data_IF_959006110870
#
_entry.id   IF_959006110870
#
_cell.length_a   1.000
_cell.length_b   1.000
_cell.length_c   1.000
_cell.angle_alpha   90.00
_cell.angle_beta   90.00
_cell.angle_gamma   90.00
#
_symmetry.space_group_name_H-M   'P 1'
#
loop_
_entity.id
_entity.type
_entity.pdbx_description
1 polymer ?
#
# COMPACT_ATOMS: atom_id res chain seq x y z
N UNK A 1 -0.16 -12.91 -11.50
CA UNK A 1 -0.75 -12.22 -10.21
C UNK A 1 -1.49 -12.56 -9.22
N UNK A 2 -1.72 -12.04 -8.53
CA UNK A 2 -2.68 -12.61 -7.03
C UNK A 2 -3.49 -11.89 -7.08
N UNK A 3 -4.87 -13.19 -7.31
CA UNK A 3 -6.05 -11.87 -7.04
C UNK A 3 -6.98 -12.55 -5.74
N UNK A 4 -7.73 -11.56 -5.36
CA UNK A 4 -8.57 -11.84 -4.12
C UNK A 4 -9.05 -13.39 -4.12
N UNK A 5 -9.30 -14.27 -3.17
CA UNK A 5 -9.02 -13.92 -2.12
C UNK A 5 -7.28 -14.10 -1.57
N UNK A 6 -6.83 -13.91 -0.44
CA UNK A 6 -6.85 -12.93 0.42
C UNK A 6 -7.03 -11.44 -0.19
N UNK A 7 -7.74 -10.41 0.70
CA UNK A 7 -7.94 -9.43 0.17
C UNK A 7 -6.61 -8.70 1.34
N UNK A 8 -5.67 -8.06 0.22
CA UNK A 8 -4.86 -7.19 0.48
C UNK A 8 -4.38 -6.18 -0.21
N UNK A 9 -3.45 -5.35 -0.17
CA UNK A 9 -3.19 -4.20 -1.57
C UNK A 9 -2.98 -4.19 -2.64
N UNK A 10 -1.91 -5.95 -2.76
CA UNK A 10 -1.29 -5.86 -4.16
C UNK A 10 -2.56 -6.98 -4.86
N UNK A 11 -3.21 -8.02 -4.52
CA UNK A 11 -4.28 -8.48 -4.52
C UNK A 11 -5.77 -7.21 -5.50
N UNK A 12 -5.97 -6.19 -4.30
CA UNK A 12 -6.83 -5.25 -5.06
C UNK A 12 -6.24 -4.60 -6.36
N UNK A 13 -4.91 -4.32 -6.19
CA UNK A 13 -4.64 -3.76 -7.58
C UNK A 13 -4.11 -5.01 -8.60
N UNK A 14 -4.09 -6.05 -8.79
CA UNK A 14 -3.83 -7.10 -9.50
C UNK A 14 -5.23 -7.05 -10.34
N UNK A 15 -6.57 -7.40 -8.96
CA UNK A 15 -8.19 -7.39 -9.61
C UNK A 15 -8.53 -6.21 -10.53
N UNK A 16 -8.18 -5.22 -9.98
CA UNK A 16 -8.56 -4.61 -11.21
C UNK A 16 -7.55 -3.85 -12.46
N UNK A 17 -6.48 -4.89 -12.87
CA UNK A 17 -5.65 -4.59 -13.94
C UNK A 17 -6.83 -6.11 -14.86
N UNK A 18 -7.04 -7.20 -13.93
CA UNK A 18 -7.34 -8.16 -14.58
C UNK A 18 -9.40 -8.09 -15.32
N UNK A 19 -10.14 -6.79 -14.14
CA UNK A 19 -11.11 -6.53 -14.38
C UNK A 19 -10.97 -5.07 -15.29
N UNK A 20 -9.99 -4.71 -15.94
CA UNK A 20 -10.03 -3.36 -16.47
C UNK A 20 -10.32 -3.57 -18.21
N UNK A 21 -11.34 -2.74 -18.52
CA UNK A 21 -11.76 -2.94 -19.85
C UNK A 21 -10.82 -1.85 -20.19
N UNK A 22 -10.22 -1.24 -19.91
CA UNK A 22 -9.41 -0.61 -20.79
C UNK A 22 -7.85 -1.31 -21.54
N UNK A 23 -7.34 -2.57 -20.27
CA UNK A 23 -6.24 -3.11 -20.99
C UNK A 23 -6.98 -4.54 -21.58
N UNK A 24 -7.98 -5.35 -21.48
CA UNK A 24 -8.75 -5.47 -21.99
C UNK A 24 -9.48 -5.96 -23.25
N UNK A 25 -9.17 -4.57 -23.87
CA UNK A 25 -9.70 -4.16 -25.12
C UNK A 25 -8.55 -3.83 -25.88
N UNK A 26 -7.21 -3.56 -25.47
CA UNK A 26 -6.26 -3.20 -26.06
C UNK A 26 -5.60 -4.57 -26.39
N UNK A 27 -4.92 -5.40 -25.45
CA UNK A 27 -4.37 -6.30 -25.56
C UNK A 27 -4.60 -7.83 -25.01
N UNK A 28 -4.71 -8.61 -25.59
CA UNK A 28 -4.69 -9.81 -25.54
C UNK A 28 -4.28 -10.44 -24.11
N UNK A 29 -5.02 -10.50 -23.16
CA UNK A 29 -4.69 -10.95 -22.05
C UNK A 29 -4.88 -12.32 -21.14
N UNK A 30 -3.72 -13.19 -20.99
CA UNK A 30 -3.94 -14.37 -20.35
C UNK A 30 -3.67 -13.75 -18.67
N UNK A 31 -4.43 -14.47 -17.53
CA UNK A 31 -4.38 -14.33 -16.30
C UNK A 31 -4.17 -15.54 -15.70
N UNK A 32 -3.50 -16.07 -14.75
CA UNK A 32 -2.97 -16.68 -14.08
C UNK A 32 -3.29 -16.17 -12.55
N UNK A 33 -3.57 -16.99 -11.17
CA UNK A 33 -3.64 -16.41 -10.62
C UNK A 33 -2.84 -17.65 -9.50
N UNK A 34 -1.37 -16.43 -8.84
CA UNK A 34 -0.47 -16.51 -8.30
C UNK A 34 -0.59 -17.18 -6.56
N UNK A 35 -1.58 -16.70 -6.10
CA UNK A 35 -2.26 -16.89 -4.85
C UNK A 35 -1.90 -18.30 -4.46
N UNK A 36 -1.29 -18.72 -3.22
CA UNK A 36 -1.09 -19.76 -2.32
C UNK A 36 -1.74 -20.05 -0.97
N UNK A 37 -2.62 -19.08 -0.62
CA UNK A 37 -3.43 -18.89 0.73
C UNK A 37 -4.64 -17.90 0.69
N UNK A 38 -5.43 -19.03 1.07
CA UNK A 38 -6.92 -18.04 1.17
C UNK A 38 -7.68 -17.15 2.14
N UNK A 39 -6.62 -17.19 3.22
CA UNK A 39 -6.68 -15.88 4.34
C UNK A 39 -5.51 -15.34 4.24
N UNK A 40 -5.61 -14.48 4.84
CA UNK A 40 -4.30 -13.64 5.01
C UNK A 40 -3.17 -14.24 6.86
N UNK A 41 -4.20 -14.93 7.40
CA UNK A 41 -3.08 -15.75 8.65
C UNK A 41 -2.44 -17.31 7.69
N UNK A 42 -3.03 -17.53 6.35
CA UNK A 42 -2.51 -18.79 5.73
C UNK A 42 -0.81 -18.30 5.06
N UNK A 43 -0.85 -17.03 5.05
CA UNK A 43 0.09 -16.38 4.23
C UNK A 43 1.79 -16.51 4.88
N UNK A 44 1.69 -16.57 6.17
CA UNK A 44 2.48 -16.58 7.02
C UNK A 44 3.30 -18.42 7.73
N UNK A 45 1.83 -19.40 7.32
CA UNK A 45 2.00 -20.78 7.43
C UNK A 45 2.91 -21.11 6.05
N UNK A 46 3.49 -22.32 6.96
CA UNK A 46 4.37 -23.43 5.73
C UNK A 46 3.65 -24.63 5.54
N UNK A 47 2.71 -24.65 4.57
CA UNK A 47 2.05 -25.83 4.38
C UNK A 47 2.15 -26.51 3.35
N UNK A 48 2.27 -28.03 2.92
CA UNK A 48 2.32 -28.75 2.41
C UNK A 48 1.47 -28.67 0.75
N UNK A 49 0.48 -28.25 1.37
CA UNK A 49 -0.27 -27.58 0.35
C UNK A 49 -0.06 -26.28 -0.70
N UNK A 50 1.06 -25.53 -0.19
CA UNK A 50 1.48 -24.59 -1.02
C UNK A 50 2.61 -25.09 -1.91
N UNK A 51 3.47 -26.13 -1.42
CA UNK A 51 4.14 -26.37 -2.74
C UNK A 51 3.53 -26.74 -3.63
N UNK A 52 1.98 -27.96 -3.83
CA UNK A 52 1.12 -28.27 -4.39
C UNK A 52 1.14 -27.07 -5.71
N UNK A 53 0.19 -26.03 -4.65
CA UNK A 53 -0.10 -25.17 -5.77
C UNK A 53 0.41 -24.70 -6.28
N UNK A 54 2.23 -24.31 -5.75
CA UNK A 54 3.48 -23.72 -6.14
C UNK A 54 3.71 -24.35 -7.79
N UNK A 55 3.76 -25.86 -7.53
CA UNK A 55 3.93 -26.89 -8.81
C UNK A 55 2.59 -26.70 -10.01
N UNK A 56 1.65 -26.55 -9.41
CA UNK A 56 0.37 -26.31 -10.58
C UNK A 56 0.61 -24.95 -11.15
N UNK A 57 0.74 -24.06 -10.19
CA UNK A 57 1.50 -22.67 -10.87
C UNK A 57 2.34 -22.51 -12.06
N UNK A 58 3.32 -23.29 -11.69
CA UNK A 58 4.72 -23.32 -12.53
C UNK A 58 4.67 -24.02 -13.77
N UNK A 59 3.48 -25.59 -13.38
CA UNK A 59 3.23 -26.45 -14.61
C UNK A 59 2.70 -25.50 -15.23
N UNK A 60 0.99 -24.83 -14.99
CA UNK A 60 0.29 -24.01 -15.92
C UNK A 60 1.20 -22.66 -16.35
N UNK A 61 1.92 -22.04 -16.11
CA UNK A 61 2.95 -21.22 -16.78
C UNK A 61 3.81 -21.62 -17.62
N UNK A 62 4.26 -22.99 -17.57
CA UNK A 62 5.15 -23.47 -18.71
C UNK A 62 4.27 -23.99 -19.98
N UNK A 63 2.97 -24.55 -19.17
CA UNK A 63 2.56 -25.20 -20.81
C UNK A 63 1.93 -23.77 -21.55
N UNK A 64 1.50 -22.63 -20.60
CA UNK A 64 1.28 -21.66 -21.61
C UNK A 64 2.38 -20.66 -22.19
N UNK A 65 3.34 -20.77 -21.74
CA UNK A 65 4.99 -20.19 -22.89
C UNK A 65 5.05 -21.37 -23.31
N UNK A 66 4.55 -22.67 -23.39
CA UNK A 66 5.57 -23.40 -24.54
C UNK A 66 4.29 -23.30 -25.69
N UNK A 67 3.17 -22.97 -25.24
CA UNK A 67 2.13 -22.81 -26.36
C UNK A 67 1.82 -21.36 -26.97
N UNK A 68 2.35 -20.12 -26.00
CA UNK A 68 2.07 -18.84 -26.87
C UNK A 68 3.52 -18.14 -26.63
N UNK A 69 3.18 -17.39 -27.63
CA UNK A 69 4.33 -16.22 -27.02
C UNK A 69 4.01 -14.89 -26.79
N UNK A 70 4.25 -14.34 -25.61
CA UNK A 70 4.05 -12.66 -24.85
C UNK A 70 4.46 -11.80 -25.31
N UNK A 71 4.71 -10.87 -25.51
CA UNK A 71 5.37 -9.57 -25.58
C UNK A 71 5.88 -9.42 -23.95
N UNK A 72 4.92 -9.32 -23.37
CA UNK A 72 5.33 -9.25 -21.87
C UNK A 72 4.61 -10.52 -20.91
N UNK A 73 5.34 -10.32 -19.87
CA UNK A 73 5.19 -11.85 -18.59
C UNK A 73 5.08 -10.58 -17.15
N UNK A 74 3.77 -10.21 -17.14
CA UNK A 74 4.06 -9.23 -16.27
C UNK A 74 3.17 -9.93 -14.79
N UNK A 75 4.22 -10.15 -13.73
CA UNK A 75 4.80 -10.15 -12.39
C UNK A 75 5.01 -9.37 -11.42
N UNK A 76 3.99 -9.68 -10.42
CA UNK A 76 3.96 -9.16 -8.93
C UNK A 76 5.10 -9.70 -8.06
N UNK A 77 6.32 -9.32 -7.66
CA UNK A 77 7.59 -10.06 -6.98
C UNK A 77 7.32 -9.55 -5.85
N UNK A 78 8.00 -10.28 -4.73
CA UNK A 78 7.73 -9.87 -3.26
C UNK A 78 9.27 -10.08 -3.08
N UNK A 79 9.73 -9.54 -1.94
CA UNK A 79 11.40 -9.59 -1.62
C UNK A 79 11.51 -10.86 -0.54
N UNK A 80 10.71 -11.22 -0.02
CA UNK A 80 10.83 -11.98 1.42
C UNK A 80 10.98 -13.37 1.14
N UNK A 81 11.29 -14.05 1.74
CA UNK A 81 11.11 -15.87 2.19
C UNK A 81 10.68 -16.92 0.99
N UNK A 82 9.67 -17.51 0.91
CA UNK A 82 9.01 -19.01 -0.07
C UNK A 82 8.48 -17.89 -1.35
N UNK A 83 7.39 -16.45 -1.01
CA UNK A 83 7.40 -15.82 -1.91
C UNK A 83 8.44 -15.29 -3.65
N UNK A 84 9.67 -15.11 -2.89
CA UNK A 84 10.30 -14.59 -4.14
C UNK A 84 10.99 -15.86 -4.80
N UNK A 85 11.25 -17.04 -3.72
CA UNK A 85 11.71 -18.28 -4.14
C UNK A 85 10.56 -18.70 -5.40
N UNK A 86 10.03 -18.85 -5.18
CA UNK A 86 8.16 -18.86 -6.08
C UNK A 86 8.13 -18.14 -7.21
N UNK A 87 8.31 -16.53 -7.03
CA UNK A 87 8.14 -15.63 -7.73
C UNK A 87 9.39 -15.70 -8.98
N UNK A 88 10.61 -15.74 -8.62
CA UNK A 88 12.10 -15.88 -8.94
C UNK A 88 12.17 -17.19 -10.18
N UNK A 89 11.24 -18.44 -9.71
CA UNK A 89 11.21 -19.45 -10.76
C UNK A 89 11.09 -18.85 -12.03
N UNK A 90 9.20 -18.43 -11.87
CA UNK A 90 7.96 -17.53 -12.79
C UNK A 90 9.44 -16.83 -13.60
N UNK A 91 9.93 -16.09 -13.09
CA UNK A 91 11.10 -15.13 -13.86
C UNK A 91 11.94 -15.82 -14.95
N UNK A 92 12.57 -16.40 -14.18
CA UNK A 92 13.71 -17.34 -14.64
C UNK A 92 13.04 -18.81 -15.80
N UNK A 93 11.73 -19.31 -15.59
CA UNK A 93 11.28 -19.42 -16.70
C UNK A 93 10.52 -18.37 -18.01
N UNK A 94 9.99 -17.46 -17.80
CA UNK A 94 10.27 -16.73 -19.02
C UNK A 94 11.10 -16.34 -19.24
N UNK A 95 12.03 -15.98 -18.94
CA UNK A 95 13.73 -15.49 -19.63
C UNK A 95 13.90 -16.96 -20.10
N UNK A 96 13.55 -17.92 -20.01
CA UNK A 96 14.15 -19.34 -20.44
C UNK A 96 13.42 -19.61 -21.73
N UNK A 97 12.20 -19.19 -21.73
CA UNK A 97 11.26 -19.19 -23.24
C UNK A 97 11.60 -17.98 -23.87
N UNK A 98 12.25 -17.13 -23.72
CA UNK A 98 12.71 -15.87 -24.48
C UNK A 98 11.48 -14.70 -24.38
N UNK A 99 10.79 -14.70 -23.21
CA UNK A 99 10.06 -13.89 -23.41
C UNK A 99 10.21 -12.55 -22.16
N UNK A 100 9.70 -11.32 -22.54
CA UNK A 100 10.22 -10.54 -21.68
C UNK A 100 9.46 -10.43 -20.16
N UNK A 101 10.11 -10.46 -18.83
CA UNK A 101 9.63 -10.21 -17.73
C UNK A 101 9.20 -8.81 -17.65
N UNK A 102 8.00 -8.03 -16.86
CA UNK A 102 7.57 -7.33 -16.31
C UNK A 102 7.49 -7.34 -15.16
N UNK A 103 8.50 -6.80 -13.93
CA UNK A 103 8.49 -7.14 -12.39
C UNK A 103 7.72 -5.62 -11.61
N UNK A 104 5.93 -6.03 -10.85
CA UNK A 104 6.34 -4.83 -10.85
C UNK A 104 6.45 -5.11 -8.87
N UNK A 105 7.06 -4.25 -8.45
CA UNK A 105 7.15 -4.11 -6.93
C UNK A 105 6.24 -3.40 -6.34
N UNK A 106 5.69 -4.17 -5.53
CA UNK A 106 4.23 -3.33 -4.61
C UNK A 106 5.04 -3.83 -3.24
N UNK A 107 5.99 -4.09 -2.88
CA UNK A 107 6.72 -4.19 -1.47
C UNK A 107 8.19 -3.64 -1.89
N UNK A 108 8.54 -2.73 -0.56
CA UNK A 108 10.49 -2.98 -0.81
C UNK A 108 10.99 -3.74 0.08
N UNK A 109 12.39 -3.71 0.18
CA UNK A 109 13.14 -4.63 0.90
C UNK A 109 14.16 -5.53 0.14
N UNK A 110 14.36 -5.54 -0.67
CA UNK A 110 15.34 -6.37 -1.50
C UNK A 110 17.06 -5.52 -1.17
N UNK A 111 17.15 -4.54 -0.51
CA UNK A 111 17.94 -3.72 -0.13
C UNK A 111 18.22 -4.08 1.46
N UNK A 112 17.58 -4.20 2.37
CA UNK A 112 17.38 -5.12 3.66
C UNK A 112 17.78 -6.12 3.79
N UNK A 113 17.30 -7.04 2.64
CA UNK A 113 17.57 -8.25 2.93
C UNK A 113 18.68 -8.71 2.43
N UNK A 114 19.69 -7.78 1.59
CA UNK A 114 20.72 -8.61 1.15
C UNK A 114 22.05 -7.91 0.71
N UNK A 115 21.36 -6.86 2.10
CA UNK A 115 23.03 -5.81 2.05
C UNK A 115 23.82 -6.22 3.18
N UNK A 116 23.31 -7.20 3.40
CA UNK A 116 24.53 -8.50 4.38
C UNK A 116 24.78 -10.17 4.21
N UNK A 117 24.01 -10.24 2.86
CA UNK A 117 24.35 -11.30 2.34
C UNK A 117 24.48 -11.15 0.85
N UNK A 118 26.01 -11.54 0.70
CA UNK A 118 26.70 -11.41 -0.56
C UNK A 118 25.80 -12.70 -1.85
N UNK A 119 25.68 -13.42 -0.90
CA UNK A 119 24.77 -14.70 -1.69
C UNK A 119 23.32 -14.29 -1.90
N UNK A 120 22.63 -13.57 -1.17
CA UNK A 120 21.59 -13.04 -1.80
C UNK A 120 21.60 -12.30 -2.89
N UNK A 121 22.59 -11.09 -2.71
CA UNK A 121 22.68 -9.95 -3.33
C UNK A 121 22.94 -10.45 -4.53
N UNK A 122 23.81 -11.99 -4.94
CA UNK A 122 23.89 -12.17 -6.35
C UNK A 122 22.59 -12.59 -6.41
N UNK A 123 22.09 -13.41 -5.70
CA UNK A 123 20.73 -14.11 -6.31
C UNK A 123 19.93 -13.48 -7.12
N UNK A 124 19.70 -11.75 -6.45
CA UNK A 124 18.68 -11.03 -6.70
C UNK A 124 19.26 -10.52 -7.85
N UNK A 125 19.86 -9.88 -7.94
CA UNK A 125 21.00 -9.43 -9.76
C UNK A 125 21.21 -10.75 -10.28
N UNK A 126 21.28 -12.27 -10.07
CA UNK A 126 20.31 -12.98 -11.66
C UNK A 126 19.34 -12.99 -12.02
N UNK A 127 18.41 -12.66 -10.69
CA UNK A 127 16.99 -13.30 -11.49
C UNK A 127 16.43 -11.87 -11.42
N UNK A 128 16.87 -10.27 -11.53
CA UNK A 128 16.76 -9.06 -11.81
C UNK A 128 17.26 -8.92 -13.32
N UNK A 129 18.41 -9.56 -14.03
CA UNK A 129 18.94 -9.35 -15.30
C UNK A 129 18.01 -9.75 -16.56
N UNK A 130 17.94 -8.57 -17.42
CA UNK A 130 17.13 -8.54 -18.18
C UNK A 130 15.62 -8.85 -18.06
N UNK A 131 14.97 -8.14 -17.14
CA UNK A 131 13.91 -7.68 -17.01
C UNK A 131 13.48 -6.24 -17.04
N UNK A 132 12.15 -6.23 -17.17
CA UNK A 132 11.84 -4.29 -17.10
C UNK A 132 11.14 -4.21 -15.71
N UNK A 133 11.21 -3.01 -15.11
CA UNK A 133 10.73 -3.35 -13.33
C UNK A 133 9.95 -2.03 -13.57
N UNK A 134 9.12 -2.36 -12.85
CA UNK A 134 7.35 -1.00 -12.48
C UNK A 134 8.15 -1.04 -10.77
N UNK A 135 8.51 0.38 -10.53
CA UNK A 135 8.07 0.73 -8.92
C UNK A 135 6.83 1.67 -8.52
N UNK A 136 6.25 1.82 -7.62
CA UNK A 136 5.23 2.64 -7.50
C UNK A 136 5.73 4.04 -6.87
N UNK A 137 6.82 4.24 -6.87
CA UNK A 137 7.05 5.70 -6.61
C UNK A 137 8.64 5.77 -6.73
N UNK A 138 9.35 6.68 -7.25
CA UNK A 138 11.07 6.69 -7.75
C UNK A 138 11.35 6.73 -6.61
N UNK A 139 11.39 7.27 -5.32
CA UNK A 139 11.94 6.91 -3.42
C UNK A 139 12.33 5.41 -3.64
N UNK A 140 11.00 4.17 -4.32
CA UNK A 140 11.59 2.93 -4.08
C UNK A 140 12.40 2.14 -4.93
N UNK A 141 12.82 2.97 -5.86
CA UNK A 141 13.94 2.73 -6.75
C UNK A 141 15.51 2.32 -6.29
N UNK A 142 15.54 3.21 -4.97
CA UNK A 142 16.48 2.90 -4.30
C UNK A 142 17.04 0.99 -3.46
N UNK A 143 16.12 0.94 -3.25
CA UNK A 143 15.81 -0.59 -2.96
C UNK A 143 16.45 -1.79 -3.52
N UNK A 144 15.92 -1.25 -4.89
CA UNK A 144 16.90 -2.04 -5.95
C UNK A 144 18.08 -1.77 -6.53
N UNK A 145 18.44 -0.44 -6.67
CA UNK A 145 19.74 0.03 -7.00
C UNK A 145 21.08 -0.47 -7.18
N UNK A 146 20.74 -1.34 -6.25
CA UNK A 146 21.97 -2.03 -5.88
C UNK A 146 22.19 -3.56 -6.17
N UNK A 147 20.90 -4.09 -6.84
CA UNK A 147 20.90 -5.50 -7.39
C UNK A 147 20.45 -4.76 -9.14
N UNK A 148 20.04 -4.02 -9.72
CA UNK A 148 19.21 -3.67 -10.89
C UNK A 148 19.82 -2.17 -11.28
N UNK A 149 20.22 -2.34 -12.63
CA UNK A 149 20.71 -0.85 -13.49
C UNK A 149 19.69 -1.21 -15.02
N UNK A 150 18.74 -1.64 -14.94
CA UNK A 150 17.65 -1.44 -16.26
C UNK A 150 16.96 -0.33 -16.05
N UNK A 151 16.43 -0.67 -17.01
CA UNK A 151 14.57 0.36 -17.83
C UNK A 151 13.46 -0.12 -16.01
N UNK A 152 13.31 0.99 -15.68
CA UNK A 152 12.25 1.52 -14.34
C UNK A 152 11.01 2.31 -14.63
N UNK A 153 10.20 1.89 -15.18
CA UNK A 153 9.06 2.60 -14.84
C UNK A 153 8.26 3.06 -13.32
N UNK A 154 7.85 4.10 -13.61
CA UNK A 154 6.95 4.47 -12.24
C UNK A 154 5.62 4.55 -12.55
N UNK A 155 4.70 3.81 -11.67
CA UNK A 155 3.43 2.94 -11.80
C UNK A 155 3.00 3.22 -10.28
N UNK A 156 2.38 4.54 -9.65
CA UNK A 156 1.56 4.48 -8.60
C UNK A 156 0.18 3.64 -8.43
N UNK A 157 -0.20 3.11 -7.50
CA UNK A 157 -1.22 2.45 -7.58
C UNK A 157 -2.84 3.91 -7.97
N UNK A 158 -3.60 3.17 -8.28
CA UNK A 158 -4.92 4.17 -8.65
C UNK A 158 -5.93 3.20 -7.72
N UNK A 159 -6.44 4.09 -7.32
CA UNK A 159 -8.10 3.25 -6.59
C UNK A 159 -9.57 4.06 -7.42
N UNK A 160 -10.30 3.18 -7.01
CA UNK A 160 -11.72 3.31 -7.28
C UNK A 160 -11.84 4.91 -7.44
N UNK A 161 -12.81 5.80 -8.12
CA UNK A 161 -13.37 7.05 -7.72
C UNK A 161 -14.33 6.87 -7.17
N UNK A 162 -14.78 7.54 -6.03
CA UNK A 162 -15.94 7.68 -5.45
C UNK A 162 -16.55 9.03 -5.64
N UNK A 163 -17.88 8.91 -6.35
CA UNK A 163 -19.06 9.82 -6.63
C UNK A 163 -19.30 10.94 -5.14
N UNK A 164 -18.33 11.73 -5.39
CA UNK A 164 -18.62 12.32 -4.25
C UNK A 164 -18.30 13.56 -4.22
N UNK A 165 -19.06 14.83 -3.77
CA UNK A 165 -18.70 16.46 -4.32
C UNK A 165 -17.83 16.63 -2.68
N UNK A 166 -16.69 17.04 -3.19
CA UNK A 166 -15.63 17.26 -2.01
C UNK A 166 -16.47 18.33 -0.78
N UNK A 167 -16.78 17.78 -0.09
CA UNK A 167 -17.11 18.84 1.10
C UNK A 167 -16.16 18.05 2.40
N UNK A 168 -14.92 19.01 2.33
CA UNK A 168 -14.59 17.81 3.83
C UNK A 168 -14.93 18.99 4.53
N UNK A 169 -15.65 18.37 5.69
CA UNK A 169 -16.37 18.65 6.83
C UNK A 169 -15.26 19.32 7.71
N UNK A 170 -14.69 20.60 8.19
CA UNK A 170 -13.38 21.21 8.45
C UNK A 170 -14.31 21.69 9.77
N UNK A 171 -15.67 21.62 9.91
CA UNK A 171 -16.17 22.12 11.00
C UNK A 171 -16.89 21.47 12.56
N UNK A 172 -16.01 20.16 12.34
CA UNK A 172 -16.05 19.24 13.14
C UNK A 172 -15.53 19.86 14.48
N UNK A 173 -16.41 20.02 15.65
CA UNK A 173 -16.14 20.11 17.11
C UNK A 173 -16.81 19.30 17.96
N UNK A 174 -16.09 18.19 18.69
CA UNK A 174 -14.61 17.73 18.70
C UNK A 174 -14.30 17.15 17.11
N UNK A 175 -12.74 17.57 16.57
CA UNK A 175 -12.43 16.93 15.35
C UNK A 175 -12.02 15.75 15.25
N UNK A 176 -12.81 14.85 14.47
CA UNK A 176 -12.51 13.06 14.38
C UNK A 176 -11.27 12.74 13.93
N UNK A 177 -10.33 12.35 14.76
CA UNK A 177 -9.51 11.39 14.09
C UNK A 177 -9.36 10.01 13.59
N UNK A 178 -8.83 9.76 12.60
CA UNK A 178 -9.17 8.41 11.82
C UNK A 178 -8.08 7.50 12.14
N UNK A 179 -7.65 6.26 12.41
CA UNK A 179 -7.01 5.20 12.09
C UNK A 179 -7.86 3.81 11.05
N UNK A 180 -7.49 3.96 10.71
CA UNK A 180 -7.98 2.44 9.45
C UNK A 180 -6.93 1.55 8.90
N UNK A 181 -6.76 0.35 9.54
CA UNK A 181 -5.83 -0.74 9.28
C UNK A 181 -6.17 -1.43 10.31
N UNK A 182 -5.36 -2.68 10.11
CA UNK A 182 -5.40 -4.08 10.61
C UNK A 182 -4.37 -3.30 11.94
N UNK A 183 -4.99 -4.19 13.21
CA UNK A 183 -4.26 -3.92 14.44
C UNK A 183 -3.11 -4.87 14.07
N UNK A 184 -1.83 -4.27 13.90
CA UNK A 184 -0.07 -4.66 13.71
C UNK A 184 0.69 -3.46 14.25
N UNK A 185 1.32 -3.98 15.23
CA UNK A 185 2.38 -3.39 16.21
C UNK A 185 3.07 -2.05 14.85
N UNK A 186 3.29 -3.00 13.71
CA UNK A 186 3.93 -1.60 13.04
C UNK A 186 3.40 -0.86 11.82
N UNK A 187 1.68 -0.76 12.14
CA UNK A 187 0.58 0.16 11.70
C UNK A 187 0.33 1.43 12.41
N UNK A 188 1.02 1.43 13.88
CA UNK A 188 1.37 2.73 14.59
C UNK A 188 0.43 2.59 15.55
N UNK A 189 -0.66 1.80 15.86
CA UNK A 189 -1.72 2.57 16.74
C UNK A 189 -1.55 2.69 18.33
N UNK A 190 0.22 1.53 18.40
CA UNK A 190 0.03 2.38 20.14
C UNK A 190 0.66 3.68 20.02
N UNK A 191 1.39 3.77 18.64
CA UNK A 191 2.04 5.37 18.99
C UNK A 191 1.27 6.58 19.25
N UNK A 192 -0.07 6.12 18.55
CA UNK A 192 -1.36 7.50 18.14
C UNK A 192 -2.48 6.97 19.58
N UNK A 193 -2.07 6.00 20.42
CA UNK A 193 -2.53 6.16 21.74
C UNK A 193 -1.67 6.64 22.73
N UNK A 194 -0.56 6.14 22.00
CA UNK A 194 0.29 7.08 23.53
C UNK A 194 0.71 8.85 23.02
N UNK A 195 0.33 9.54 22.13
CA UNK A 195 0.08 10.13 21.71
C UNK A 195 -0.89 11.38 22.30
N UNK A 196 -2.18 10.66 21.72
CA UNK A 196 -3.34 11.05 22.32
C UNK A 196 -3.68 11.34 23.85
N UNK A 197 -2.88 10.36 24.66
CA UNK A 197 -3.03 10.57 26.68
C UNK A 197 -2.34 11.92 26.61
N UNK A 198 -1.40 12.34 25.65
CA UNK A 198 -0.46 13.95 26.12
C UNK A 198 -1.53 14.45 25.84
N UNK A 199 -2.02 14.37 25.03
CA UNK A 199 -2.81 15.69 24.51
C UNK A 199 -4.05 16.00 24.91
N UNK A 200 -5.05 14.59 25.95
CA UNK A 200 -5.70 14.62 26.80
C UNK A 200 -5.16 15.53 28.22
N UNK A 201 -4.09 14.87 28.55
CA UNK A 201 -3.76 15.35 30.16
C UNK A 201 -3.66 16.85 29.86
N UNK A 202 -3.34 17.47 28.30
CA UNK A 202 -2.83 19.21 28.03
C UNK A 202 -4.74 19.75 27.65
N UNK A 203 -6.16 18.78 28.00
CA UNK A 203 -7.02 19.35 27.54
C UNK A 203 -7.83 19.74 26.46
N UNK A 204 -6.62 18.87 25.30
CA UNK A 204 -7.22 19.36 24.27
C UNK A 204 -8.40 18.01 23.99
N UNK A 205 -9.16 18.97 23.29
CA UNK A 205 -11.13 17.80 22.71
C UNK A 205 -10.44 17.10 21.44
N UNK A 206 -10.98 16.24 21.46
CA UNK A 206 -10.86 15.55 20.01
C UNK A 206 -11.98 13.66 20.20
N UNK A 207 -12.19 13.29 19.70
CA UNK A 207 -12.73 11.88 19.57
C UNK A 207 -12.16 11.37 18.59
N UNK A 208 -11.28 9.75 18.59
CA UNK A 208 -10.70 8.82 18.03
C UNK A 208 -11.43 7.36 17.72
N UNK A 209 -11.52 7.31 16.33
CA UNK A 209 -12.36 6.10 15.68
C UNK A 209 -11.15 5.17 15.03
N UNK A 210 -11.21 3.81 15.29
CA UNK A 210 -10.22 2.99 15.35
C UNK A 210 -11.25 1.76 14.49
N UNK A 211 -10.55 1.75 13.40
CA UNK A 211 -10.93 0.53 12.16
C UNK A 211 -10.33 -0.12 11.76
N UNK A 212 -10.56 -1.37 11.93
CA UNK A 212 -9.73 -2.58 11.38
C UNK A 212 -9.66 -3.87 12.38
N UNK A 213 -9.51 -4.63 11.80
CA UNK A 213 -9.46 -6.73 12.17
C UNK A 213 -8.42 -6.29 12.95
N UNK A 214 -8.37 -7.34 14.08
CA UNK A 214 -7.31 -7.57 14.82
C UNK A 214 -6.27 -8.32 14.15
N UNK A 215 -5.38 -7.89 14.24
CA UNK A 215 -3.74 -8.63 13.90
C UNK A 215 -3.21 -9.33 15.04
N UNK A 216 -1.75 -8.76 15.36
CA UNK A 216 -0.90 -9.58 16.62
C UNK A 216 -1.49 -8.21 17.61
N UNK A 217 -2.21 -7.50 18.02
CA UNK A 217 -2.88 -6.23 18.54
C UNK A 217 -4.32 -7.04 18.48
N UNK A 218 -4.90 -7.34 19.99
CA UNK A 218 -5.76 -7.57 20.12
C UNK A 218 -7.02 -6.59 20.57
N UNK A 219 -8.62 -6.89 20.66
CA UNK A 219 -9.58 -5.21 21.00
C UNK A 219 -9.47 -5.62 22.59
N UNK A 220 -8.96 -6.70 23.46
CA UNK A 220 -9.38 -6.46 24.60
C UNK A 220 -7.78 -5.71 25.20
N UNK A 221 -6.61 -6.19 24.72
CA UNK A 221 -5.39 -4.85 24.42
C UNK A 221 -5.42 -3.16 24.84
N UNK A 222 -6.01 -3.51 23.46
CA UNK A 222 -6.49 -1.59 22.90
C UNK A 222 -7.28 -1.10 24.19
N UNK A 223 -8.19 -1.85 24.81
CA UNK A 223 -9.52 -1.58 25.52
C UNK A 223 -8.64 -1.11 26.93
N UNK A 224 -7.76 -2.28 27.30
CA UNK A 224 -7.26 -2.06 28.35
C UNK A 224 -6.21 -1.07 28.52
N UNK A 225 -5.46 -0.72 27.41
CA UNK A 225 -4.35 0.76 27.19
C UNK A 225 -5.50 2.18 27.36
N UNK A 226 -6.63 2.31 26.74
CA UNK A 226 -7.36 3.22 26.78
C UNK A 226 -7.82 3.38 27.97
N UNK A 227 -8.36 2.26 28.91
CA UNK A 227 -8.75 3.21 30.35
C UNK A 227 -7.68 2.80 30.92
N UNK A 228 -6.62 2.87 30.72
CA UNK A 228 -5.17 3.10 31.55
C UNK A 228 -4.82 4.23 31.66
N UNK A 229 -4.83 4.92 30.26
CA UNK A 229 -4.68 6.22 29.69
C UNK A 229 -5.96 7.29 30.07
N UNK A 230 -6.69 6.89 30.28
CA UNK A 230 -8.19 7.32 30.85
C UNK A 230 -8.84 8.42 29.15
N UNK A 231 -8.93 7.83 28.04
CA UNK A 231 -9.08 7.45 26.91
C UNK A 231 -10.61 7.29 26.61
N UNK A 232 -11.52 6.77 27.60
CA UNK A 232 -12.59 5.72 27.55
C UNK A 232 -13.45 7.13 26.62
N UNK A 233 -13.98 7.86 27.00
CA UNK A 233 -14.60 8.95 26.58
C UNK A 233 -14.31 9.37 25.36
N UNK A 234 -13.11 9.35 24.83
CA UNK A 234 -12.61 9.66 23.57
C UNK A 234 -12.25 8.97 22.66
N UNK A 235 -12.30 7.54 22.96
CA UNK A 235 -11.85 6.31 22.01
C UNK A 235 -12.86 5.32 21.88
N UNK A 236 -12.90 5.41 19.88
CA UNK A 236 -14.36 4.31 19.68
C UNK A 236 -13.55 3.27 19.10
N UNK A 237 -13.95 1.92 19.44
CA UNK A 237 -13.23 0.62 18.57
C UNK A 237 -14.36 0.38 17.79
N UNK A 238 -14.91 0.48 16.60
CA UNK A 238 -15.26 0.09 15.65
C UNK A 238 -15.61 -1.36 14.76
N UNK A 239 -14.52 -2.16 15.20
CA UNK A 239 -14.04 -3.01 14.09
C UNK A 239 -13.38 -2.66 12.78
N UNK A 240 -14.12 -4.28 12.31
CA UNK A 240 -13.63 -3.72 10.93
C UNK A 240 -14.82 -3.82 10.10
N UNK A 241 -14.70 -2.58 8.94
CA UNK A 241 -15.42 -1.99 7.69
C UNK A 241 -14.84 -2.53 6.47
N UNK A 242 -16.15 -2.44 5.47
CA UNK A 242 -15.97 -2.41 4.16
C UNK A 242 -16.86 -1.42 3.27
N UNK A 243 -16.27 -1.53 1.92
CA UNK A 243 -17.82 -1.07 1.23
C UNK A 243 -17.86 0.68 1.59
N UNK A 244 -19.51 0.81 1.85
CA UNK A 244 -19.63 2.01 2.07
C UNK A 244 -19.33 2.25 3.38
N UNK A 245 -19.77 1.75 4.49
CA UNK A 245 -19.74 1.55 6.05
C UNK A 245 -18.03 2.42 6.11
N UNK A 246 -16.92 2.11 5.30
CA UNK A 246 -15.49 1.83 5.39
C UNK A 246 -15.45 3.58 4.85
N UNK A 247 -16.11 4.02 3.64
CA UNK A 247 -15.97 5.21 3.15
C UNK A 247 -16.75 6.45 3.84
N UNK A 248 -17.88 6.15 4.87
CA UNK A 248 -18.16 7.06 5.99
C UNK A 248 -17.63 7.28 7.25
N UNK A 249 -16.71 6.49 6.99
CA UNK A 249 -15.97 7.10 8.08
C UNK A 249 -14.66 8.00 7.81
N UNK A 250 -14.01 7.90 6.67
CA UNK A 250 -13.42 8.90 6.03
C UNK A 250 -14.32 10.71 5.98
N UNK A 251 -15.56 9.91 5.43
CA UNK A 251 -16.09 11.43 5.48
C UNK A 251 -16.75 12.17 6.55
N UNK A 252 -16.81 11.40 7.70
CA UNK A 252 -16.72 11.85 9.33
C UNK A 252 -15.57 12.30 9.98
N UNK A 253 -14.30 12.16 9.09
CA UNK A 253 -12.51 12.23 9.84
C UNK A 253 -12.38 13.88 9.87
N UNK A 254 -12.16 14.64 10.65
CA UNK A 254 -11.67 15.63 9.96
C UNK A 254 -9.37 15.42 9.87
N UNK A 255 -9.15 14.32 10.60
CA UNK A 255 -7.63 14.04 10.13
C UNK A 255 -7.83 12.76 10.28
N UNK A 256 -6.96 11.83 9.27
CA UNK A 256 -6.37 10.54 9.10
C UNK A 256 -4.90 10.22 9.62
N UNK A 257 -5.21 9.08 10.30
CA UNK A 257 -3.77 8.98 11.25
C UNK A 257 -3.17 7.50 10.41
N UNK A 258 -1.44 7.65 10.16
CA UNK A 258 -1.20 5.92 9.95
C UNK A 258 0.39 6.27 9.80
N UNK A 259 0.69 6.48 11.61
CA UNK A 259 2.18 6.35 11.67
C UNK A 259 2.60 5.15 11.65
N UNK A 260 2.82 4.56 10.47
CA UNK A 260 3.56 3.30 9.65
C UNK A 260 4.71 3.09 10.30
N UNK A 261 5.60 2.08 10.50
CA UNK A 261 7.03 1.85 10.49
C UNK A 261 7.27 0.94 8.98
N UNK A 262 6.53 0.49 8.45
CA UNK A 262 6.76 -0.27 7.25
C UNK A 262 4.72 0.08 6.50
N UNK A 263 5.36 0.82 5.38
CA UNK A 263 4.47 0.55 4.05
C UNK A 263 4.92 1.24 3.15
N UNK A 264 4.49 0.41 2.08
CA UNK A 264 5.06 0.46 0.51
C UNK A 264 4.96 1.57 -0.12
N UNK A 265 4.18 2.28 -0.18
CA UNK A 265 2.56 3.11 -0.94
C UNK A 265 1.77 3.72 0.14
N UNK A 266 0.83 3.25 0.95
CA UNK A 266 -0.18 3.37 1.44
C UNK A 266 -1.32 3.65 0.96
N UNK A 267 -2.52 2.49 0.59
CA UNK A 267 -3.27 2.79 -0.58
C UNK A 267 -4.65 3.61 0.55
N UNK A 268 -4.71 3.23 1.78
CA UNK A 268 -5.70 4.01 2.39
C UNK A 268 -5.41 5.49 2.89
N UNK A 269 -3.77 5.86 2.50
CA UNK A 269 -3.66 7.03 2.24
C UNK A 269 -4.66 7.84 1.04
N UNK A 270 -4.19 7.00 0.09
CA UNK A 270 -5.37 7.70 -1.21
C UNK A 270 -6.40 7.57 -1.03
N UNK A 271 -7.35 6.78 0.00
CA UNK A 271 -8.45 6.78 0.17
C UNK A 271 -9.38 8.10 0.94
N UNK A 272 -8.35 7.96 2.42
CA UNK A 272 -8.27 9.33 2.80
C UNK A 272 -7.76 10.72 1.92
N UNK A 273 -7.04 10.82 1.20
CA UNK A 273 -6.97 12.22 -0.08
C UNK A 273 -8.01 12.15 -0.93
N UNK A 274 -8.58 11.21 -1.48
CA UNK A 274 -10.41 11.48 -1.88
C UNK A 274 -11.24 11.88 -1.35
N UNK A 275 -11.51 11.87 -0.12
CA UNK A 275 -12.44 12.76 0.53
C UNK A 275 -11.88 13.81 1.28
N UNK A 276 -10.57 14.43 0.67
CA UNK A 276 -9.61 15.69 0.98
C UNK A 276 -9.78 15.63 2.92
N UNK A 277 -9.59 14.69 3.24
CA UNK A 277 -9.48 14.06 4.98
C UNK A 277 -7.53 14.57 5.08
N UNK A 278 -6.78 15.53 5.97
CA UNK A 278 -5.73 15.53 5.87
C UNK A 278 -5.23 14.27 6.11
N UNK A 279 -3.89 13.83 6.01
CA UNK A 279 -2.90 12.82 6.74
C UNK A 279 -1.65 13.22 7.04
N UNK A 280 -1.93 12.54 8.60
CA UNK A 280 -0.19 12.13 9.43
C UNK A 280 0.03 10.88 9.17
N UNK A 281 1.47 10.87 8.45
CA UNK A 281 1.95 9.68 8.16
C UNK A 281 3.51 9.90 8.39
N UNK A 282 4.15 8.76 8.60
CA UNK A 282 5.65 8.60 8.57
C UNK A 282 6.31 8.87 7.46
N UNK A 283 7.62 9.09 7.09
CA UNK A 283 8.23 9.39 5.82
C UNK A 283 9.26 8.35 5.64
N UNK A 284 8.48 7.09 5.07
CA UNK A 284 8.92 5.60 4.68
C UNK A 284 8.19 5.84 3.38
N UNK A 285 9.39 4.85 2.71
CA UNK A 285 8.62 3.60 1.10
C UNK A 285 8.32 4.96 0.40
N UNK A 286 6.95 4.81 -0.36
CA UNK A 286 6.54 5.92 -1.40
C UNK A 286 5.38 6.54 -0.51
N UNK A 287 5.39 7.19 0.65
CA UNK A 287 4.84 7.83 1.48
C UNK A 287 4.69 9.17 0.74
N UNK A 288 6.13 9.56 1.21
CA UNK A 288 6.42 11.18 0.86
C UNK A 288 5.73 11.79 -0.24
N UNK A 289 6.00 10.33 -1.80
CA UNK A 289 5.67 10.89 -3.04
C UNK A 289 4.01 11.26 -2.41
N UNK A 290 3.05 11.07 -2.03
CA UNK A 290 1.96 11.13 -1.84
C UNK A 290 1.21 12.13 -1.14
N UNK A 291 2.17 12.45 0.24
CA UNK A 291 1.36 13.59 1.27
C UNK A 291 2.43 14.73 1.30
N UNK A 292 3.47 14.29 0.63
CA UNK A 292 4.77 15.66 1.00
C UNK A 292 4.25 16.84 -0.02
N UNK A 293 4.84 18.01 -0.15
CA UNK A 293 4.72 19.23 -0.52
C UNK A 293 3.53 19.91 -0.19
N UNK A 294 3.20 19.59 1.39
CA UNK A 294 2.16 20.04 2.12
C UNK A 294 0.83 19.69 1.13
N UNK A 295 0.38 18.06 1.04
CA UNK A 295 -0.44 17.27 0.65
C UNK A 295 -0.60 16.68 2.11
N UNK A 296 -0.07 16.76 2.97
CA UNK A 296 -0.32 15.98 4.63
C UNK A 296 1.02 16.52 5.57
N UNK A 297 0.81 16.08 6.71
CA UNK A 297 2.33 16.35 7.52
C UNK A 297 2.94 15.14 7.46
N UNK A 298 3.74 14.89 7.48
CA UNK A 298 4.95 13.75 7.36
C UNK A 298 5.85 14.14 8.73
N UNK A 299 5.94 12.63 9.51
CA UNK A 299 6.83 12.78 10.99
C UNK A 299 7.66 12.68 10.36
N UNK A 300 9.05 13.30 10.75
CA UNK A 300 10.26 13.36 10.69
C UNK A 300 10.91 11.98 11.63
N UNK A 301 11.05 11.44 12.56
CA UNK A 301 10.87 10.35 13.38
C UNK A 301 9.61 10.18 13.64
N UNK A 302 9.40 8.38 13.74
CA UNK A 302 8.15 7.56 14.36
C UNK A 302 8.43 7.58 15.79
N UNK A 303 7.95 8.76 16.14
CA UNK A 303 8.11 9.00 17.82
C UNK A 303 6.67 9.37 17.95
N UNK A 304 6.41 9.26 19.71
CA UNK A 304 5.20 10.20 20.36
C UNK A 304 5.64 11.59 20.14
N UNK A 305 6.56 11.69 20.12
CA UNK A 305 6.67 13.62 20.28
C UNK A 305 6.57 14.30 18.92
N UNK A 306 6.81 13.46 18.21
CA UNK A 306 6.58 14.34 16.36
C UNK A 306 5.02 13.68 16.22
N UNK A 307 4.41 12.62 16.59
CA UNK A 307 3.17 12.46 16.39
C UNK A 307 1.81 13.41 17.07
N UNK A 308 2.31 13.64 18.51
CA UNK A 308 1.95 14.58 19.33
C UNK A 308 1.86 15.75 18.36
N UNK A 309 3.05 16.37 18.41
CA UNK A 309 3.05 17.75 17.71
C UNK A 309 2.25 18.04 16.09
N UNK A 310 2.29 17.30 15.09
CA UNK A 310 1.61 16.59 13.76
C UNK A 310 0.07 17.01 14.26
N UNK A 311 -0.01 15.83 15.15
CA UNK A 311 -1.60 15.77 15.93
C UNK A 311 -2.43 17.20 15.70
N UNK A 312 -1.76 18.26 17.18
CA UNK A 312 -1.77 19.06 17.56
C UNK A 312 -2.18 19.99 16.65
N UNK A 313 -0.76 20.28 16.13
CA UNK A 313 -0.97 21.10 14.58
C UNK A 313 -1.97 21.17 13.89
N UNK A 314 -2.78 19.84 13.56
CA UNK A 314 -3.41 19.90 12.64
C UNK A 314 -4.54 20.00 13.24
N UNK A 315 -5.05 20.48 14.99
CA UNK A 315 -5.97 20.37 15.78
C UNK A 315 -6.35 21.25 15.52
N UNK A 316 -5.32 22.16 15.82
CA UNK A 316 -5.32 24.28 15.95
C UNK A 316 -5.60 24.72 14.97
N UNK A 317 -4.96 24.22 14.07
CA UNK A 317 -4.73 25.32 12.74
C UNK A 317 -5.89 24.60 11.60
N UNK A 318 -6.69 25.33 11.49
CA UNK A 318 -7.98 25.18 10.84
C UNK A 318 -7.65 25.61 8.96
N UNK A 319 -6.74 26.56 8.85
CA UNK A 319 -6.56 27.16 7.45
C UNK A 319 -5.43 25.97 6.99
N UNK A 320 -4.54 25.21 8.12
CA UNK A 320 -3.72 24.37 7.03
C UNK A 320 -4.26 23.08 7.10
N UNK A 321 -5.39 22.63 7.56
CA UNK A 321 -6.51 21.41 7.36
C UNK A 321 -6.98 21.67 6.13
N UNK A 322 -7.55 23.09 5.90
CA UNK A 322 -8.16 23.36 4.52
C UNK A 322 -7.52 23.35 3.59
N UNK A 323 -5.91 23.69 3.59
CA UNK A 323 -4.59 24.29 2.39
C UNK A 323 -4.47 22.66 2.42
N UNK A 324 -4.35 21.48 2.90
CA UNK A 324 -3.70 20.13 2.80
C UNK A 324 -5.17 19.63 2.39
N UNK A 325 -6.04 19.81 3.05
CA UNK A 325 -7.49 19.08 2.46
C UNK A 325 -7.85 19.17 0.61
N UNK A 326 -7.44 20.66 0.40
CA UNK A 326 -7.80 20.93 -1.09
C UNK A 326 -6.19 20.50 -2.06
N UNK A 327 -5.12 20.90 -1.75
CA UNK A 327 -3.74 19.92 -2.22
C UNK A 327 -4.11 18.98 -2.23
N UNK A 328 -4.09 18.29 -1.25
CA UNK A 328 -4.02 16.27 -1.17
C UNK A 328 -5.36 16.05 -2.43
N UNK A 329 -6.38 16.42 -2.18
CA UNK A 329 -7.50 16.28 -2.89
C UNK A 329 -7.45 16.04 -4.25
N UNK A 330 -7.10 17.40 -4.80
CA UNK A 330 -6.17 17.71 -6.40
C UNK A 330 -5.52 16.53 -6.92
N UNK A 331 -4.32 16.15 -5.92
CA UNK A 331 -3.51 15.77 -6.33
C UNK A 331 -3.81 14.56 -6.72
N UNK A 332 -5.24 13.61 -5.36
CA UNK A 332 -5.20 11.97 -6.04
C UNK A 332 -6.09 12.30 -7.18
N UNK A 333 -7.17 13.46 -7.54
CA UNK A 333 -7.97 13.27 -8.84
C UNK A 333 -6.88 13.34 -9.87
N UNK A 334 -5.73 14.35 -9.81
CA UNK A 334 -4.77 14.16 -10.98
C UNK A 334 -3.93 12.86 -11.14
N UNK A 335 -3.55 12.05 -10.11
CA UNK A 335 -3.04 11.00 -10.55
C UNK A 335 -3.05 9.72 -9.93
N UNK A 336 -3.55 9.60 -9.13
CA UNK A 336 -4.60 8.24 -8.64
C UNK A 336 -5.85 7.60 -8.39
N UNK A 337 -6.26 7.95 -9.21
CA UNK A 337 -7.57 7.66 -9.87
C UNK A 337 -7.43 5.86 -10.86
N UNK A 338 -8.32 5.26 -10.36
CA UNK A 338 -8.35 3.96 -11.56
C UNK A 338 -7.47 3.92 -13.15
N UNK A 339 -8.37 5.26 -13.65
CA UNK A 339 -8.54 5.40 -15.17
C UNK A 339 -7.28 6.12 -15.08
N UNK A 340 -6.32 6.83 -14.55
CA UNK A 340 -5.18 6.88 -14.76
C UNK A 340 -4.11 6.25 -14.24
N UNK A 341 -4.15 5.40 -13.33
CA UNK A 341 -3.31 3.98 -13.23
C UNK A 341 -3.67 2.77 -14.75
N UNK A 342 -4.32 2.60 -15.02
CA UNK A 342 -5.23 1.76 -16.30
C UNK A 342 -4.15 2.40 -17.46
N UNK A 343 -4.29 4.21 -17.45
CA UNK A 343 -4.13 4.20 -18.69
C UNK A 343 -2.63 4.23 -18.56
N UNK A 344 -1.74 4.61 -17.97
CA UNK A 344 -0.58 4.80 -17.43
C UNK A 344 0.12 3.54 -18.06
N UNK A 345 -0.57 2.14 -17.03
CA UNK A 345 -0.18 0.65 -17.40
C UNK A 345 -0.23 0.54 -18.79
N UNK A 346 -1.40 0.95 -19.41
CA UNK A 346 -1.39 0.72 -21.01
C UNK A 346 -0.45 1.03 -21.96
N UNK A 347 0.43 2.13 -21.49
CA UNK A 347 1.08 3.41 -22.17
C UNK A 347 2.64 2.13 -21.92
N UNK A 348 3.08 1.72 -20.36
CA UNK A 348 3.85 0.72 -20.48
C UNK A 348 3.90 -0.88 -21.23
N UNK A 349 2.56 -1.03 -21.43
CA UNK A 349 2.31 -1.99 -22.21
C UNK A 349 2.35 -1.80 -23.34
N UNK A 350 2.27 -0.81 -24.24
CA UNK A 350 2.63 -0.41 -25.70
C UNK A 350 3.99 -0.04 -25.34
N UNK A 351 4.67 0.27 -24.60
CA UNK A 351 6.10 0.52 -25.19
C UNK A 351 6.28 2.22 -25.34
N UNK A 352 5.50 2.85 -24.60
CA UNK A 352 5.92 3.98 -24.55
C UNK A 352 6.45 4.56 -23.61
N UNK A 353 8.37 5.32 -24.10
CA UNK A 353 9.46 5.55 -23.08
C UNK A 353 9.34 7.21 -22.31
N UNK A 354 7.87 7.42 -22.50
CA UNK A 354 8.04 8.86 -21.64
C UNK A 354 7.25 8.50 -20.17
N UNK A 355 7.27 7.47 -19.78
CA UNK A 355 7.48 6.54 -18.71
C UNK A 355 8.52 5.81 -18.07
N UNK A 356 9.64 6.38 -18.50
CA UNK A 356 10.68 5.39 -18.02
C UNK A 356 11.71 6.52 -17.08
N UNK A 357 12.33 6.06 -16.12
CA UNK A 357 13.41 6.70 -14.86
C UNK A 357 14.24 6.49 -15.17
#
# INVERSE_FOLDING_TARGET
>A
MQFPPPIHGVSVMNDIIRNSTLINSKFQCDYINLATAKNIDDLQKNSFFKYILTLKIISKSFYKMLTNRYEYVYITIFPFGFSFIKDSILVLLVRFFGQQPLLHLHTYGFRENSIYSKFKKKYYTFVFKNVNVICLSPLLIEDISHIYKGQVFILPNGIPQVNFNNTYNNEQNPITLLYLSNLIKGKGILLIIDALERLNRKGINFIFRIVGSEGDIKYPHITELIKLKGLEDKVIILGPKFGDDKYEEFKNSGIFLLPSNYDTFGLVLLEAMQYGVPCISSNIGGIPDLIGDGRGVLMENISVDDLELAINKLLTDKLLRQNISHKSFDYYISNFTVNIFESRLSNILSGNPDLIV
#
